data_IF_472252777059
#
_entry.id   IF_472252777059
#
_cell.length_a   1.000
_cell.length_b   1.000
_cell.length_c   1.000
_cell.angle_alpha   90.00
_cell.angle_beta   90.00
_cell.angle_gamma   90.00
#
_symmetry.space_group_name_H-M   'P 1'
#
loop_
_entity.id
_entity.type
_entity.pdbx_description
1 polymer ?
#
# COMPACT_ATOMS: atom_id res chain seq x y z
N UNK A 1 -15.17 -3.24 19.21
CA UNK A 1 -14.29 -2.59 19.30
C UNK A 1 -14.56 -0.99 18.72
N UNK A 2 -14.33 -0.07 19.40
CA UNK A 2 -14.57 1.69 18.32
C UNK A 2 -13.63 2.02 18.37
N UNK A 3 -12.72 2.26 16.95
CA UNK A 3 -11.67 3.02 16.69
C UNK A 3 -11.53 4.36 15.98
N UNK A 4 -11.18 5.20 16.82
CA UNK A 4 -10.75 6.54 15.97
C UNK A 4 -9.85 6.16 14.70
N UNK A 5 -10.23 6.44 13.75
CA UNK A 5 -9.58 6.33 12.20
C UNK A 5 -9.38 7.58 11.41
N UNK A 6 -8.06 8.16 11.67
CA UNK A 6 -7.90 9.43 11.58
C UNK A 6 -7.02 9.44 10.12
N UNK A 7 -7.23 10.63 9.11
CA UNK A 7 -6.17 10.76 7.97
C UNK A 7 -6.30 12.42 7.27
N UNK A 8 -5.43 12.34 6.78
CA UNK A 8 -5.77 13.75 6.31
C UNK A 8 -6.60 14.23 5.04
N UNK A 9 -7.36 15.30 4.90
CA UNK A 9 -8.06 15.40 4.19
C UNK A 9 -8.19 15.44 2.66
N UNK A 10 -6.79 15.14 2.07
CA UNK A 10 -6.74 14.31 0.91
C UNK A 10 -7.09 12.51 0.25
N UNK A 11 -6.97 12.10 1.51
CA UNK A 11 -7.27 11.05 1.55
C UNK A 11 -8.63 10.49 1.98
N UNK A 12 -9.22 11.26 2.00
CA UNK A 12 -10.80 11.30 2.82
C UNK A 12 -11.90 10.75 1.98
N UNK A 13 -11.47 11.74 0.37
CA UNK A 13 -12.04 11.19 -0.50
C UNK A 13 -11.83 9.84 -1.54
N UNK A 14 -10.73 9.62 -0.91
CA UNK A 14 -10.38 8.23 -1.59
C UNK A 14 -11.01 7.58 -0.80
N UNK A 15 -10.64 7.20 0.29
CA UNK A 15 -11.13 6.20 1.57
C UNK A 15 -12.74 6.26 1.20
N UNK A 16 -13.04 7.11 1.39
CA UNK A 16 -14.84 7.34 0.97
C UNK A 16 -15.33 6.56 0.18
N UNK A 17 -14.71 7.01 -0.75
CA UNK A 17 -14.77 6.14 -2.26
C UNK A 17 -14.67 4.54 -2.60
N UNK A 18 -13.96 3.89 -1.81
CA UNK A 18 -13.35 2.64 -1.74
C UNK A 18 -14.11 2.08 -0.57
N UNK A 19 -14.53 2.98 0.41
CA UNK A 19 -15.54 1.64 1.62
C UNK A 19 -15.95 0.83 1.09
N UNK A 20 -17.14 1.22 -0.12
CA UNK A 20 -18.17 0.20 -0.06
C UNK A 20 -17.89 -1.07 -0.91
N UNK A 21 -16.41 -0.77 -0.99
CA UNK A 21 -15.76 -2.34 -1.59
C UNK A 21 -14.96 -3.29 -0.57
N UNK A 22 -14.45 -2.56 0.57
CA UNK A 22 -13.42 -2.86 1.17
C UNK A 22 -13.75 -3.83 2.17
N UNK A 23 -15.37 -3.79 2.72
CA UNK A 23 -15.94 -5.04 3.39
C UNK A 23 -17.27 -5.22 3.12
N UNK A 24 -17.65 -6.76 3.90
CA UNK A 24 -19.01 -7.46 3.35
C UNK A 24 -20.45 -6.54 3.38
N UNK A 25 -20.19 -5.65 4.56
CA UNK A 25 -20.77 -4.55 4.74
C UNK A 25 -21.20 -3.24 3.76
N UNK A 26 -20.19 -2.73 3.41
CA UNK A 26 -20.11 -1.73 2.44
C UNK A 26 -19.53 -0.53 3.50
N UNK A 27 -19.55 -0.67 5.01
CA UNK A 27 -19.46 0.41 6.18
C UNK A 27 -18.00 0.30 6.60
N UNK A 28 -17.82 1.03 6.85
CA UNK A 28 -16.19 0.90 8.01
C UNK A 28 -16.10 -0.13 9.23
N UNK A 29 -16.78 -0.72 9.14
CA UNK A 29 -16.66 -2.54 9.92
C UNK A 29 -16.13 -3.20 9.85
N UNK A 30 -15.47 -4.12 10.68
CA UNK A 30 -14.79 -4.64 9.93
C UNK A 30 -14.96 -6.11 11.44
N UNK A 31 -15.64 -7.04 11.37
CA UNK A 31 -16.37 -8.37 12.16
C UNK A 31 -16.87 -6.83 13.55
N UNK A 32 -16.44 -7.47 14.65
CA UNK A 32 -16.71 -6.75 16.04
C UNK A 32 -15.88 -5.06 15.79
N UNK A 33 -15.54 -4.49 15.18
CA UNK A 33 -14.87 -3.29 15.05
C UNK A 33 -15.55 -2.23 14.41
N UNK A 34 -16.07 -0.98 14.81
CA UNK A 34 -16.03 0.39 13.65
C UNK A 34 -15.24 1.17 13.92
N UNK A 35 -14.62 1.63 12.41
CA UNK A 35 -14.37 2.46 12.64
C UNK A 35 -15.21 3.75 12.22
N UNK A 36 -14.87 5.11 12.99
CA UNK A 36 -15.63 6.20 13.04
C UNK A 36 -14.05 6.55 12.19
N UNK A 37 -14.71 7.32 11.36
CA UNK A 37 -13.73 8.44 10.17
C UNK A 37 -13.32 9.82 10.99
N UNK A 38 -12.14 10.28 11.54
CA UNK A 38 -12.04 11.84 11.19
C UNK A 38 -13.27 12.33 12.60
N UNK A 39 -13.59 11.85 13.66
CA UNK A 39 -14.59 11.88 14.61
C UNK A 39 -14.11 13.31 15.30
N UNK A 40 -15.29 14.55 15.77
CA UNK A 40 -14.79 15.71 16.25
C UNK A 40 -14.70 14.95 17.90
N UNK A 41 -14.89 14.24 18.59
CA UNK A 41 -14.97 13.89 19.73
C UNK A 41 -15.13 12.68 20.25
N UNK A 42 -15.15 12.13 21.24
CA UNK A 42 -15.70 11.30 22.03
C UNK A 42 -14.55 10.17 22.52
N UNK A 43 -15.15 8.63 22.59
CA UNK A 43 -14.64 7.45 23.41
C UNK A 43 -14.20 6.52 22.96
N UNK A 44 -13.01 6.17 22.73
CA UNK A 44 -13.07 4.94 21.86
C UNK A 44 -11.61 4.18 22.13
N UNK A 45 -11.92 2.79 22.00
CA UNK A 45 -10.91 1.67 22.69
C UNK A 45 -9.61 1.88 21.64
N UNK A 46 -9.26 2.59 20.91
CA UNK A 46 -7.67 2.50 20.26
C UNK A 46 -8.02 3.78 18.99
N UNK A 47 -6.98 4.12 18.62
CA UNK A 47 -6.70 5.42 17.73
C UNK A 47 -5.85 4.77 16.65
N UNK A 48 -6.54 4.78 15.22
CA UNK A 48 -5.08 4.44 14.12
C UNK A 48 -5.29 5.51 13.24
N UNK A 49 -3.73 6.31 12.76
CA UNK A 49 -3.71 7.43 12.00
C UNK A 49 -2.84 7.14 10.43
N UNK A 50 -3.68 7.27 9.38
CA UNK A 50 -3.38 7.18 8.02
C UNK A 50 -2.33 7.64 7.63
N UNK A 51 -0.87 7.69 7.52
CA UNK A 51 0.39 8.61 6.92
C UNK A 51 0.77 8.44 5.82
N UNK A 52 0.24 9.41 4.68
CA UNK A 52 1.17 9.19 3.89
C UNK A 52 1.53 10.94 3.91
N UNK A 53 1.76 11.23 2.74
CA UNK A 53 2.81 12.12 2.37
C UNK A 53 2.12 13.64 3.60
N UNK A 54 0.93 14.03 3.18
CA UNK A 54 0.05 14.90 3.77
C UNK A 54 -0.21 14.71 5.57
N UNK A 55 -0.43 16.20 5.92
CA UNK A 55 -0.55 16.03 7.61
C UNK A 55 -1.76 16.25 7.49
N UNK A 56 -2.05 15.35 9.10
CA UNK A 56 -3.71 15.65 9.46
C UNK A 56 -3.91 17.21 9.76
N UNK A 57 -5.48 17.75 9.06
CA UNK A 57 -5.61 19.07 8.75
C UNK A 57 -6.11 19.99 9.67
N UNK A 58 -6.03 19.11 11.34
CA UNK A 58 -6.25 19.98 12.83
C UNK A 58 -6.11 18.40 13.80
N UNK A 59 -5.96 19.16 15.05
CA UNK A 59 -5.71 18.08 16.13
C UNK A 59 -6.98 17.37 16.37
N UNK A 60 -6.73 16.41 16.73
CA UNK A 60 -7.91 15.58 17.32
C UNK A 60 -7.75 15.52 19.04
N UNK A 61 -8.75 15.77 19.58
CA UNK A 61 -9.26 15.58 20.99
C UNK A 61 -9.64 14.28 21.35
N UNK A 62 -9.47 13.18 21.58
CA UNK A 62 -10.08 11.95 22.16
C UNK A 62 -9.84 11.13 23.40
N UNK A 63 -11.38 10.92 23.77
CA UNK A 63 -10.78 9.82 24.89
C UNK A 63 -10.54 8.62 24.56
N UNK A 64 -9.19 7.76 24.97
CA UNK A 64 -8.92 6.81 24.14
C UNK A 64 -7.98 6.30 25.18
N UNK A 65 -7.75 4.69 25.19
CA UNK A 65 -6.48 4.11 25.72
C UNK A 65 -5.15 4.76 25.31
N UNK A 66 -4.15 5.80 26.15
CA UNK A 66 -2.96 6.19 25.81
C UNK A 66 -2.30 4.87 24.86
N UNK A 67 -2.36 3.18 25.37
CA UNK A 67 -1.22 2.50 25.28
C UNK A 67 -1.88 2.08 23.72
N UNK A 68 -2.79 2.37 23.05
CA UNK A 68 -4.03 1.97 21.77
C UNK A 68 -4.29 3.08 20.99
N UNK A 69 -2.80 3.53 20.48
CA UNK A 69 -2.60 4.63 19.84
C UNK A 69 -1.59 4.25 18.42
N UNK A 70 -1.98 3.85 17.12
CA UNK A 70 -1.10 3.31 15.93
C UNK A 70 -1.43 4.58 14.91
N UNK A 71 0.19 4.99 14.38
CA UNK A 71 -0.17 5.13 13.23
C UNK A 71 0.85 3.93 12.23
N UNK A 72 0.48 4.37 10.75
CA UNK A 72 0.31 3.14 9.88
C UNK A 72 0.91 4.26 8.62
N UNK A 73 2.11 4.03 8.05
CA UNK A 73 3.64 4.86 7.35
C UNK A 73 2.89 3.99 6.00
N UNK A 74 2.56 5.04 4.93
CA UNK A 74 2.19 4.06 3.70
C UNK A 74 3.12 4.58 2.71
N UNK A 75 4.17 5.36 2.42
CA UNK A 75 5.80 6.00 1.81
C UNK A 75 6.44 5.38 2.30
N UNK A 76 7.23 4.99 0.66
CA UNK A 76 8.45 4.69 1.16
C UNK A 76 9.72 5.94 1.74
N UNK A 77 10.86 5.06 2.36
CA UNK A 77 11.61 6.03 3.23
C UNK A 77 12.17 7.55 2.62
N UNK A 78 12.26 6.68 1.51
CA UNK A 78 12.61 7.94 0.53
C UNK A 78 11.60 8.95 -0.08
N UNK A 79 10.13 9.11 0.44
CA UNK A 79 9.14 10.49 0.02
C UNK A 79 8.95 10.88 1.17
N UNK A 80 9.10 9.88 2.48
CA UNK A 80 8.73 10.32 3.78
C UNK A 80 9.58 10.25 4.86
N UNK A 81 9.63 10.59 5.61
CA UNK A 81 10.48 10.72 6.92
C UNK A 81 10.20 11.74 7.54
N UNK A 82 9.59 11.24 9.25
CA UNK A 82 8.68 12.01 10.17
C UNK A 82 9.30 12.12 11.32
N UNK A 83 9.33 13.72 12.14
CA UNK A 83 9.54 13.94 13.36
C UNK A 83 9.59 12.94 14.50
N UNK A 84 10.52 12.56 15.02
CA UNK A 84 10.39 11.75 15.99
C UNK A 84 9.36 12.36 17.20
N UNK A 85 9.10 13.70 17.92
CA UNK A 85 8.18 13.85 18.44
C UNK A 85 6.73 13.83 18.02
N UNK A 86 6.38 13.95 16.52
CA UNK A 86 5.39 13.55 16.25
C UNK A 86 4.85 11.96 16.88
N UNK A 87 6.10 11.30 15.82
CA UNK A 87 5.92 9.33 16.02
C UNK A 87 6.08 9.40 17.65
N UNK A 88 5.90 9.87 18.40
CA UNK A 88 5.87 9.81 20.39
C UNK A 88 4.76 9.61 20.78
N UNK A 89 3.74 10.34 19.55
CA UNK A 89 2.62 10.37 20.44
C UNK A 89 1.71 8.63 20.05
N UNK A 90 2.46 8.03 19.58
CA UNK A 90 1.85 6.52 19.31
C UNK A 90 2.33 5.46 19.96
N UNK A 91 1.70 4.74 20.30
CA UNK A 91 2.08 3.23 21.04
C UNK A 91 3.23 2.16 20.02
N UNK A 92 2.24 2.15 18.72
CA UNK A 92 3.31 1.56 17.92
C UNK A 92 3.03 2.18 16.06
N UNK A 93 4.12 2.23 15.73
CA UNK A 93 4.39 2.74 14.62
C UNK A 93 4.61 1.57 13.53
N UNK A 94 3.57 1.20 12.79
CA UNK A 94 3.90 0.34 11.35
C UNK A 94 4.54 1.36 10.21
N UNK A 95 5.57 0.72 9.65
CA UNK A 95 6.50 1.65 8.49
C UNK A 95 7.49 0.60 8.39
N UNK A 96 8.22 0.69 7.05
CA UNK A 96 9.30 0.09 6.02
C UNK A 96 10.52 1.04 6.32
N UNK A 97 10.35 2.10 7.18
CA UNK A 97 11.82 2.78 7.22
C UNK A 97 12.29 2.49 8.07
N UNK A 98 13.45 1.75 8.02
CA UNK A 98 14.57 1.54 8.92
C UNK A 98 15.34 2.60 10.22
N UNK A 99 14.93 3.81 9.42
CA UNK A 99 15.57 5.08 10.37
C UNK A 99 14.80 5.70 11.39
N UNK A 100 13.51 5.05 11.62
CA UNK A 100 12.71 5.13 12.82
C UNK A 100 13.32 4.34 13.96
N UNK A 101 13.56 5.40 14.85
CA UNK A 101 13.62 4.87 16.35
C UNK A 101 12.87 5.29 17.49
N UNK A 102 11.98 3.76 17.18
CA UNK A 102 10.64 4.09 18.47
C UNK A 102 10.58 2.67 18.98
N UNK A 103 10.27 3.12 20.32
CA UNK A 103 10.00 1.55 20.99
C UNK A 103 9.27 0.27 20.66
N UNK A 104 7.88 1.11 20.05
CA UNK A 104 7.10 0.24 19.16
C UNK A 104 7.07 0.26 17.85
N UNK A 105 8.16 0.09 17.21
CA UNK A 105 8.41 0.69 15.78
C UNK A 105 7.78 -0.79 15.42
N UNK A 106 7.28 -1.21 14.44
CA UNK A 106 6.81 -2.53 13.50
C UNK A 106 7.36 -2.26 11.90
N UNK A 107 8.45 -3.28 11.72
CA UNK A 107 8.84 -3.23 10.31
C UNK A 107 8.26 -4.48 9.71
N UNK A 108 6.85 -3.69 8.92
CA UNK A 108 5.72 -4.41 8.23
C UNK A 108 4.95 -4.09 7.35
N UNK A 109 4.29 -4.47 6.27
CA UNK A 109 3.66 -4.01 5.28
C UNK A 109 2.20 -3.09 6.11
N UNK A 110 1.93 -1.41 5.12
CA UNK A 110 1.55 -0.37 5.30
C UNK A 110 0.19 -0.57 5.71
N UNK A 111 -0.48 -1.89 5.34
CA UNK A 111 -1.81 -2.05 5.82
C UNK A 111 -2.74 -1.22 4.67
N UNK A 112 -2.28 -1.35 3.25
CA UNK A 112 -2.60 -1.22 2.46
C UNK A 112 -4.08 -1.45 1.66
N UNK A 113 -4.95 -0.66 0.97
CA UNK A 113 -6.59 -0.96 0.46
C UNK A 113 -5.73 -1.45 -0.78
N UNK A 114 -6.98 -2.43 -1.43
CA UNK A 114 -6.88 -2.37 -3.22
C UNK A 114 -7.89 -1.03 -3.34
N UNK A 115 -7.34 -0.38 -4.78
CA UNK A 115 -7.90 0.65 -5.64
C UNK A 115 -8.47 -0.17 -6.48
N UNK A 116 -9.21 -1.21 -6.49
CA UNK A 116 -9.69 -1.56 -7.35
C UNK A 116 -11.51 -1.93 -7.47
N UNK A 117 -12.64 -1.67 -8.07
CA UNK A 117 -13.90 -1.37 -7.53
C UNK A 117 -14.17 -2.75 -7.99
N UNK A 118 -13.95 -3.64 -6.87
CA UNK A 118 -14.16 -5.41 -6.97
C UNK A 118 -14.45 -5.60 -5.38
N UNK A 119 -16.66 -5.41 -5.02
CA UNK A 119 -16.70 -5.64 -3.77
C UNK A 119 -16.07 -6.78 -2.89
N UNK A 120 -15.50 -6.89 -1.33
CA UNK A 120 -15.03 -7.92 -0.61
C UNK A 120 -15.41 -9.60 -1.07
N UNK A 121 -16.88 -9.88 -1.27
CA UNK A 121 -16.91 -10.86 -1.58
C UNK A 121 -17.18 -11.53 -2.85
N UNK A 122 -16.73 -10.33 -4.15
CA UNK A 122 -16.32 -11.00 -5.70
C UNK A 122 -14.78 -11.08 -5.46
N UNK A 123 -13.75 -10.34 -4.42
CA UNK A 123 -12.46 -10.83 -4.61
C UNK A 123 -11.66 -12.75 -4.62
N UNK A 124 -12.98 -13.44 -3.47
CA UNK A 124 -12.65 -14.57 -3.67
C UNK A 124 -14.47 -15.60 -3.47
N UNK A 125 -14.49 -15.94 -3.93
CA UNK A 125 -14.18 -16.65 -5.76
C UNK A 125 -14.38 -15.89 -6.74
N UNK A 126 -12.85 -15.43 -7.48
CA UNK A 126 -13.11 -14.11 -8.56
C UNK A 126 -13.91 -14.78 -9.56
N UNK A 127 -14.44 -14.19 -10.21
CA UNK A 127 -15.35 -13.79 -11.67
C UNK A 127 -13.86 -13.73 -12.74
N UNK A 128 -13.13 -13.09 -11.94
CA UNK A 128 -12.19 -12.75 -13.62
C UNK A 128 -11.22 -13.53 -14.05
N UNK A 129 -11.78 -14.46 -14.76
CA UNK A 129 -11.21 -16.09 -14.74
C UNK A 129 -10.90 -16.76 -16.23
N UNK A 130 -11.91 -15.47 -17.50
CA UNK A 130 -11.84 -15.25 -18.60
C UNK A 130 -10.92 -14.07 -18.57
N UNK A 131 -9.61 -14.24 -19.05
CA UNK A 131 -8.72 -13.51 -19.82
C UNK A 131 -8.64 -13.74 -20.89
N UNK A 132 -8.56 -12.43 -21.89
CA UNK A 132 -8.90 -12.82 -22.84
C UNK A 132 -7.66 -10.95 -23.36
N UNK A 133 -7.07 -10.64 -22.68
CA UNK A 133 -5.96 -9.45 -23.05
C UNK A 133 -4.75 -10.37 -22.35
N UNK A 134 -3.55 -9.61 -22.79
CA UNK A 134 -2.15 -10.09 -22.06
C UNK A 134 -1.65 -8.98 -21.18
N UNK A 135 -1.27 -8.17 -21.34
CA UNK A 135 -0.80 -7.41 -19.99
C UNK A 135 -1.42 -6.05 -20.27
N UNK A 136 -2.10 -5.33 -18.71
CA UNK A 136 -1.60 -4.53 -18.53
C UNK A 136 -1.24 -3.60 -17.64
N UNK A 137 -0.84 -2.10 -16.88
CA UNK A 137 -0.48 -1.52 -16.62
C UNK A 137 -0.94 0.04 -16.03
N UNK A 138 -1.06 0.24 -15.06
CA UNK A 138 -1.36 1.83 -14.26
C UNK A 138 -0.14 2.52 -13.58
N UNK A 139 0.47 3.42 -14.48
CA UNK A 139 1.45 3.96 -14.09
C UNK A 139 1.25 4.71 -14.70
N UNK A 140 1.31 6.07 -13.78
CA UNK A 140 1.39 7.53 -14.20
C UNK A 140 2.89 7.90 -15.18
N UNK A 141 3.11 9.01 -15.43
CA UNK A 141 4.06 9.85 -16.34
C UNK A 141 5.01 10.83 -15.30
N UNK A 142 5.02 10.79 -14.08
CA UNK A 142 5.45 11.30 -12.81
C UNK A 142 6.76 10.77 -12.81
N UNK A 143 7.88 11.80 -12.86
CA UNK A 143 9.18 11.86 -12.81
C UNK A 143 9.67 12.56 -11.35
N UNK A 144 9.17 12.44 -10.35
CA UNK A 144 9.92 13.57 -9.09
C UNK A 144 10.86 13.25 -8.46
N UNK A 145 10.83 11.45 -8.26
CA UNK A 145 12.12 10.71 -8.17
C UNK A 145 12.68 9.98 -8.64
N UNK A 146 13.63 9.75 -8.79
CA UNK A 146 14.55 8.68 -9.47
C UNK A 146 13.89 7.13 -9.74
N UNK A 147 13.10 6.42 -8.51
CA UNK A 147 12.21 5.45 -9.06
C UNK A 147 11.30 6.08 -9.80
N UNK A 148 10.58 7.13 -9.90
CA UNK A 148 9.36 7.11 -11.20
C UNK A 148 9.90 7.62 -12.18
N UNK A 149 11.36 8.10 -12.65
CA UNK A 149 11.71 7.67 -13.84
C UNK A 149 12.60 6.66 -14.49
N UNK A 150 12.87 6.23 -13.86
CA UNK A 150 13.26 4.60 -13.62
C UNK A 150 12.16 3.60 -14.28
N UNK A 151 10.89 4.12 -13.29
CA UNK A 151 9.51 3.32 -13.71
C UNK A 151 9.33 3.82 -15.60
N UNK A 152 9.36 5.00 -16.06
CA UNK A 152 8.52 5.58 -16.97
C UNK A 152 9.59 5.24 -17.83
N UNK A 153 10.83 5.07 -17.80
CA UNK A 153 11.80 4.54 -18.76
C UNK A 153 11.89 3.42 -19.05
N UNK A 154 11.09 1.99 -18.03
CA UNK A 154 11.20 1.02 -18.46
C UNK A 154 9.72 0.67 -18.95
N UNK A 155 8.67 1.24 -18.26
CA UNK A 155 7.12 0.95 -19.22
C UNK A 155 7.64 1.89 -20.72
N UNK A 156 7.92 2.82 -20.68
CA UNK A 156 8.54 2.61 -22.79
C UNK A 156 8.97 1.78 -23.03
N UNK A 157 9.77 1.33 -22.58
CA UNK A 157 10.82 -0.05 -23.54
C UNK A 157 9.78 -1.08 -23.90
N UNK A 158 8.88 -1.19 -22.17
CA UNK A 158 8.41 -2.20 -22.28
C UNK A 158 7.02 -2.28 -23.18
N UNK A 159 6.19 -0.67 -23.71
CA UNK A 159 5.40 -0.85 -24.81
C UNK A 159 5.85 -0.67 -26.28
N UNK A 160 7.14 -0.14 -26.40
CA UNK A 160 7.40 -0.15 -27.49
C UNK A 160 8.09 -2.09 -27.74
N UNK A 161 8.35 -2.89 -26.83
CA UNK A 161 8.45 -3.70 -27.32
C UNK A 161 7.08 -4.86 -27.57
N UNK A 162 6.19 -4.37 -26.46
CA UNK A 162 5.08 -5.49 -26.08
C UNK A 162 4.04 -5.01 -27.35
N UNK A 163 4.12 -3.73 -27.80
CA UNK A 163 3.21 -3.24 -28.87
C UNK A 163 1.80 -3.44 -28.06
N UNK A 164 0.50 -3.72 -29.06
CA UNK A 164 -0.87 -3.49 -28.45
C UNK A 164 -1.32 -5.15 -27.70
N UNK A 165 0.26 -5.59 -27.60
CA UNK A 165 -0.09 -6.79 -26.03
C UNK A 165 -0.08 -5.94 -25.10
N UNK A 166 0.31 -4.80 -24.68
CA UNK A 166 0.48 -3.97 -23.73
C UNK A 166 -0.53 -2.94 -23.60
N UNK A 167 -1.56 -2.87 -22.69
CA UNK A 167 -2.35 -1.48 -22.52
C UNK A 167 -1.78 -1.07 -21.24
N UNK A 168 -1.14 0.55 -21.35
CA UNK A 168 -1.50 1.50 -20.22
C UNK A 168 -1.26 2.30 -20.32
N UNK A 169 -1.78 2.67 -18.90
CA UNK A 169 -3.09 3.49 -18.50
C UNK A 169 -2.40 4.24 -17.38
N UNK A 170 -2.70 5.74 -17.24
CA UNK A 170 -1.49 6.47 -15.88
C UNK A 170 -1.88 7.82 -16.26
N UNK A 171 -2.01 8.78 -15.13
CA UNK A 171 -2.71 9.88 -15.55
C UNK A 171 -1.04 10.99 -16.17
N UNK A 172 -1.00 11.50 -17.29
CA UNK A 172 -0.06 11.94 -18.38
C UNK A 172 0.27 10.83 -19.14
N UNK A 173 -0.67 9.41 -19.21
CA UNK A 173 -0.17 8.69 -20.20
C UNK A 173 -1.17 8.89 -21.46
N UNK A 174 -2.11 7.66 -20.96
CA UNK A 174 -3.50 7.62 -21.14
C UNK A 174 -4.74 7.10 -19.53
N UNK A 175 -5.14 8.53 -19.72
CA UNK A 175 -5.82 9.05 -18.19
C UNK A 175 -7.21 8.15 -17.99
N UNK A 176 -7.01 6.86 -16.95
CA UNK A 176 -8.06 5.91 -17.20
C UNK A 176 -9.56 6.74 -16.36
N UNK A 177 -10.39 7.30 -17.71
CA UNK A 177 -11.88 7.28 -17.06
C UNK A 177 -12.99 6.39 -16.47
N UNK A 178 -12.17 5.64 -16.36
CA UNK A 178 -13.75 4.48 -16.12
C UNK A 178 -13.10 4.09 -14.51
N UNK A 179 -13.94 3.11 -14.27
CA UNK A 179 -13.22 1.89 -12.51
C UNK A 179 -12.11 1.20 -13.15
N UNK A 180 -11.00 1.16 -11.96
CA UNK A 180 -9.72 1.08 -12.57
C UNK A 180 -9.92 -0.19 -12.71
N UNK A 181 -10.86 -1.08 -12.27
CA UNK A 181 -10.98 -2.69 -12.55
C UNK A 181 -10.88 -3.31 -14.06
N UNK A 182 -11.64 -1.75 -14.61
CA UNK A 182 -11.83 -2.17 -15.96
C UNK A 182 -10.50 -2.49 -16.63
N UNK A 183 -9.21 -1.45 -16.68
CA UNK A 183 -7.94 -1.63 -16.72
C UNK A 183 -6.97 -3.25 -16.98
N UNK A 184 -8.00 -4.24 -15.90
CA UNK A 184 -6.81 -5.47 -15.15
C UNK A 184 -7.88 -6.36 -15.24
N UNK A 185 -9.13 -6.28 -15.15
CA UNK A 185 -10.15 -7.66 -15.10
C UNK A 185 -9.88 -8.16 -16.66
N UNK A 186 -9.83 -8.44 -17.46
CA UNK A 186 -9.40 -8.98 -18.89
C UNK A 186 -7.71 -9.20 -19.25
N UNK A 187 -7.19 -8.78 -18.28
CA UNK A 187 -5.54 -8.61 -18.58
C UNK A 187 -5.24 -10.42 -17.53
N UNK A 188 -4.28 -11.02 -18.22
CA UNK A 188 -3.42 -12.20 -17.32
C UNK A 188 -2.46 -11.22 -16.51
N UNK A 189 -1.61 -10.25 -17.06
CA UNK A 189 -0.46 -9.85 -16.66
C UNK A 189 -0.84 -8.62 -16.01
N UNK A 190 -0.31 -8.06 -14.70
CA UNK A 190 0.18 -6.61 -14.35
C UNK A 190 0.79 -6.32 -14.22
N UNK A 191 1.53 -5.12 -14.79
CA UNK A 191 2.80 -4.50 -14.63
C UNK A 191 2.69 -3.34 -12.86
N UNK A 192 3.23 -4.11 -11.76
CA UNK A 192 3.28 -3.64 -10.61
C UNK A 192 4.52 -2.98 -10.21
N UNK A 193 4.74 -2.00 -10.26
CA UNK A 193 5.69 -0.90 -10.16
C UNK A 193 5.66 -0.10 -9.11
N UNK A 194 6.51 -0.39 -7.99
CA UNK A 194 6.32 0.70 -6.54
C UNK A 194 7.14 1.59 -6.56
N UNK A 195 6.60 2.75 -6.03
CA UNK A 195 7.94 4.52 -5.81
C UNK A 195 8.99 3.87 -5.70
N UNK A 196 9.42 3.02 -5.22
CA UNK A 196 11.10 2.46 -4.70
C UNK A 196 10.98 1.20 -4.52
N UNK A 197 12.14 0.70 -4.07
CA UNK A 197 12.36 -1.02 -3.97
C UNK A 197 12.91 -1.24 -2.64
N UNK A 198 11.82 -1.10 -1.07
CA UNK A 198 12.43 -0.89 -0.15
C UNK A 198 11.78 -2.54 0.48
N UNK A 199 12.53 -3.04 1.59
CA UNK A 199 12.03 -4.57 2.40
C UNK A 199 10.72 -3.85 2.82
N UNK A 200 9.86 -4.94 3.05
CA UNK A 200 8.46 -4.47 3.58
C UNK A 200 7.48 -3.44 2.76
N UNK A 201 8.00 -2.73 1.88
CA UNK A 201 7.36 -2.40 0.97
C UNK A 201 6.86 -2.57 -0.20
N UNK A 202 5.30 -2.62 0.16
CA UNK A 202 4.55 -3.31 -1.16
C UNK A 202 3.07 -2.69 -0.65
N UNK A 203 2.62 -2.14 -1.86
CA UNK A 203 1.24 -1.14 -1.48
C UNK A 203 -0.08 -1.85 -2.66
N UNK A 204 -1.33 -0.88 -2.62
CA UNK A 204 -2.10 -1.51 -3.17
C UNK A 204 -1.83 -1.92 -5.11
N UNK A 205 -0.48 -1.94 -5.35
CA UNK A 205 -0.67 -2.28 -6.96
C UNK A 205 -0.44 -3.60 -7.47
N UNK A 206 0.45 -4.63 -6.14
CA UNK A 206 0.56 -6.00 -6.04
C UNK A 206 -0.58 -6.61 -5.47
N UNK A 207 -1.26 -5.45 -4.64
CA UNK A 207 -2.96 -5.65 -3.98
C UNK A 207 -4.07 -5.89 -5.30
N UNK A 208 -3.55 -4.92 -5.63
CA UNK A 208 -4.84 -4.27 -7.37
C UNK A 208 -4.78 -5.73 -8.39
N UNK A 209 -3.40 -6.14 -8.48
CA UNK A 209 -3.27 -7.28 -9.47
C UNK A 209 -3.77 -8.74 -8.56
N UNK A 210 -3.56 -9.18 -7.97
CA UNK A 210 -4.38 -10.38 -7.23
C UNK A 210 -5.82 -10.26 -7.27
N UNK A 211 -6.15 -8.79 -6.99
CA UNK A 211 -7.90 -8.88 -6.57
C UNK A 211 -8.52 -8.89 -8.09
N UNK A 212 -7.72 -8.48 -9.15
CA UNK A 212 -8.24 -8.67 -10.17
C UNK A 212 -7.82 -9.90 -10.74
N UNK A 213 -7.32 -10.87 -10.37
CA UNK A 213 -6.75 -12.17 -10.45
C UNK A 213 -5.57 -12.03 -11.84
N UNK A 214 -4.57 -11.46 -12.05
CA UNK A 214 -3.95 -11.02 -12.15
C UNK A 214 -2.20 -11.58 -11.71
N UNK A 215 -1.81 -12.00 -12.81
CA UNK A 215 -0.46 -12.61 -12.54
C UNK A 215 0.78 -11.01 -12.16
N UNK A 216 1.27 -10.35 -11.06
CA UNK A 216 1.65 -9.50 -10.47
C UNK A 216 3.39 -9.51 -11.81
N UNK A 217 4.01 -8.51 -12.37
CA UNK A 217 4.65 -8.52 -12.57
C UNK A 217 5.31 -7.18 -12.38
N UNK A 218 6.17 -7.33 -11.04
CA UNK A 218 6.69 -6.71 -9.93
C UNK A 218 8.34 -6.56 -9.74
N UNK A 219 8.16 -5.00 -9.62
CA UNK A 219 8.93 -4.44 -9.00
C UNK A 219 8.91 -3.07 -7.35
N UNK A 220 9.79 -3.91 -6.26
CA UNK A 220 9.08 -3.24 -4.72
C UNK A 220 10.35 -3.29 -3.92
N UNK A 221 9.41 -4.68 -2.95
CA UNK A 221 9.80 -4.88 -1.86
C UNK A 221 10.60 -6.12 -2.54
N UNK A 222 11.93 -6.52 -2.26
CA UNK A 222 12.96 -7.13 -2.30
C UNK A 222 12.62 -8.29 -1.72
N UNK A 223 11.55 -8.82 -0.37
CA UNK A 223 11.46 -9.56 0.28
C UNK A 223 9.89 -9.64 0.04
N UNK A 224 9.46 -9.77 -0.72
CA UNK A 224 8.12 -9.44 -1.13
C UNK A 224 7.57 -10.96 -0.94
N UNK A 225 8.20 -12.10 -1.26
CA UNK A 225 8.06 -13.45 -0.91
C UNK A 225 7.88 -14.06 0.47
N UNK A 226 8.13 -12.81 1.29
CA UNK A 226 8.19 -13.02 2.91
C UNK A 226 6.61 -12.99 3.22
N UNK A 227 5.70 -12.40 2.32
CA UNK A 227 4.25 -12.13 2.17
C UNK A 227 3.03 -13.07 1.20
N UNK A 228 3.59 -12.99 -0.16
CA UNK A 228 2.91 -14.18 -1.36
C UNK A 228 3.92 -14.81 -1.77
N UNK A 229 3.68 -16.14 -2.44
CA UNK A 229 4.17 -16.97 -2.87
C UNK A 229 5.14 -16.32 -3.91
N UNK A 230 6.71 -16.72 -3.90
CA UNK A 230 7.05 -16.33 -4.87
C UNK A 230 6.71 -17.29 -6.63
N UNK A 231 6.04 -18.18 -5.69
CA UNK A 231 5.35 -19.01 -7.82
C UNK A 231 4.49 -17.92 -8.15
N UNK A 232 4.00 -17.06 -7.68
CA UNK A 232 2.71 -16.21 -8.16
C UNK A 232 3.18 -14.68 -8.62
N UNK A 233 4.55 -14.68 -8.44
CA UNK A 233 5.02 -13.38 -9.15
C UNK A 233 6.29 -13.24 -9.92
N UNK A 234 5.91 -12.67 -11.02
CA UNK A 234 7.01 -12.19 -12.32
C UNK A 234 7.91 -11.43 -11.59
N UNK A 235 9.06 -11.45 -10.39
CA UNK A 235 9.68 -10.34 -10.04
C UNK A 235 10.14 -9.77 -11.64
N UNK A 236 10.81 -8.72 -11.80
CA UNK A 236 11.70 -7.69 -12.69
C UNK A 236 12.33 -6.84 -11.77
N UNK A 237 13.63 -6.59 -12.65
CA UNK A 237 14.65 -5.52 -12.02
C UNK A 237 14.50 -4.32 -13.24
N UNK A 238 14.34 -3.04 -12.65
CA UNK A 238 13.71 -1.93 -13.27
C UNK A 238 15.42 -1.51 -13.50
N UNK A 239 16.36 -1.76 -13.34
CA UNK A 239 17.89 -1.48 -13.71
C UNK A 239 17.83 -2.49 -15.20
N UNK A 240 17.37 -3.42 -15.71
CA UNK A 240 17.96 -4.38 -16.64
C UNK A 240 16.80 -4.56 -17.49
N UNK A 241 16.12 -3.47 -18.43
CA UNK A 241 14.90 -3.48 -19.12
C UNK A 241 14.69 -4.66 -20.06
N UNK A 242 15.85 -5.06 -20.77
CA UNK A 242 16.01 -6.59 -21.69
C UNK A 242 15.60 -7.35 -20.93
N UNK A 243 16.63 -7.79 -20.07
CA UNK A 243 16.58 -9.32 -18.27
C UNK A 243 14.89 -8.75 -18.37
N UNK A 244 14.03 -7.83 -18.20
CA UNK A 244 12.69 -7.80 -17.89
C UNK A 244 11.49 -8.22 -18.87
N UNK A 245 11.87 -7.86 -20.27
CA UNK A 245 11.48 -7.98 -21.36
C UNK A 245 11.37 -9.56 -21.59
N UNK A 246 12.61 -10.39 -21.62
CA UNK A 246 13.11 -11.56 -21.70
C UNK A 246 11.86 -12.83 -20.25
N UNK A 247 11.98 -12.26 -19.24
CA UNK A 247 11.36 -12.88 -18.28
C UNK A 247 9.41 -12.77 -18.19
N UNK A 248 9.29 -11.71 -18.91
CA UNK A 248 7.90 -11.73 -19.49
C UNK A 248 7.29 -12.39 -20.39
N UNK A 249 8.05 -12.74 -21.44
CA UNK A 249 7.98 -13.25 -22.43
C UNK A 249 8.78 -14.87 -22.09
N UNK A 250 8.83 -15.54 -21.50
CA UNK A 250 9.08 -16.59 -20.82
C UNK A 250 7.99 -17.04 -20.13
N UNK A 251 7.63 -15.70 -18.84
CA UNK A 251 6.83 -16.20 -18.20
C UNK A 251 5.12 -16.02 -19.32
N UNK A 252 4.78 -15.95 -20.65
CA UNK A 252 3.67 -15.91 -21.33
C UNK A 252 3.97 -17.02 -22.00
N UNK A 253 5.18 -17.43 -22.83
CA UNK A 253 5.67 -19.27 -23.23
C UNK A 253 4.91 -19.89 -22.72
N UNK A 254 5.47 -19.52 -21.26
CA UNK A 254 5.01 -21.08 -20.62
C UNK A 254 3.48 -21.13 -19.90
N UNK A 255 2.67 -19.79 -20.60
CA UNK A 255 1.40 -19.53 -19.55
C UNK A 255 1.54 -19.91 -17.88
N UNK A 256 2.63 -19.20 -17.20
CA UNK A 256 2.26 -19.14 -16.09
C UNK A 256 1.16 -18.28 -15.38
N UNK A 257 0.27 -17.75 -16.08
CA UNK A 257 -0.95 -16.97 -15.85
C UNK A 257 -1.94 -18.55 -15.26
N UNK A 258 -2.24 -19.90 -16.33
CA UNK A 258 -2.70 -20.78 -15.88
C UNK A 258 -2.41 -21.94 -14.84
N UNK A 259 -1.04 -22.21 -15.09
CA UNK A 259 -0.44 -22.86 -14.05
C UNK A 259 -0.33 -22.26 -12.32
N UNK A 260 -0.89 -21.15 -12.34
CA UNK A 260 -0.33 -20.41 -10.93
C UNK A 260 -2.10 -20.10 -10.07
N UNK A 261 -2.99 -20.51 -10.70
CA UNK A 261 -3.98 -20.35 -10.66
C UNK A 261 -4.78 -20.35 -8.43
N UNK A 262 -4.34 -21.64 -8.45
CA UNK A 262 -4.43 -21.47 -6.98
C UNK A 262 -3.66 -20.99 -5.99
N UNK A 263 -2.41 -20.31 -6.64
CA UNK A 263 -1.24 -19.56 -5.74
C UNK A 263 -2.01 -18.41 -5.66
N UNK A 264 -2.61 -17.61 -6.56
CA UNK A 264 -3.30 -16.27 -6.85
C UNK A 264 -4.82 -16.54 -5.90
N UNK A 265 -5.21 -17.47 -5.85
CA UNK A 265 -6.74 -17.23 -5.01
C UNK A 265 -6.00 -17.37 -3.77
N UNK A 266 -4.70 -18.42 -3.12
CA UNK A 266 -4.41 -18.26 -2.01
C UNK A 266 -3.90 -16.78 -1.50
N UNK A 267 -3.41 -15.79 -2.62
CA UNK A 267 -2.85 -14.68 -2.52
C UNK A 267 -3.89 -13.49 -2.39
N UNK A 268 -5.19 -14.15 -3.20
CA UNK A 268 -6.63 -13.49 -2.42
C UNK A 268 -7.22 -13.31 -1.12
N UNK A 269 -7.34 -14.99 -0.74
CA UNK A 269 -7.39 -15.36 0.55
C UNK A 269 -6.49 -14.52 1.73
N UNK A 270 -5.18 -14.61 1.43
CA UNK A 270 -4.22 -13.56 2.45
C UNK A 270 -4.59 -11.90 2.42
N UNK A 271 -5.07 -11.54 1.27
CA UNK A 271 -5.52 -10.01 1.15
C UNK A 271 -7.26 -9.67 1.86
N UNK A 272 -7.64 -10.79 1.49
CA UNK A 272 -9.19 -10.62 2.91
C UNK A 272 -8.88 -11.42 3.99
N UNK A 273 -7.62 -11.41 4.97
CA UNK A 273 -7.45 -11.97 5.90
C UNK A 273 -6.01 -11.21 6.76
N UNK A 274 -4.86 -12.15 6.59
CA UNK A 274 -4.00 -11.63 7.07
C UNK A 274 -3.75 -10.36 6.67
N UNK A 275 -3.86 -9.68 5.61
CA UNK A 275 -3.35 -8.63 4.61
C UNK A 275 -4.71 -7.71 4.89
N UNK A 276 -5.86 -8.06 5.51
CA UNK A 276 -7.06 -6.69 5.32
C UNK A 276 -6.76 -5.69 6.25
N UNK A 277 -6.81 -4.08 5.94
CA UNK A 277 -6.26 -3.23 6.67
C UNK A 277 -6.69 -3.06 7.52
N UNK A 278 -8.53 -3.49 7.86
CA UNK A 278 -8.70 -3.52 9.34
C UNK A 278 -8.35 -4.59 10.48
N UNK A 279 -8.13 -5.39 9.44
CA UNK A 279 -7.91 -7.03 10.87
C UNK A 279 -6.22 -6.33 11.32
N UNK A 280 -5.25 -5.79 10.37
CA UNK A 280 -3.77 -5.65 10.83
C UNK A 280 -4.15 -4.69 11.62
N UNK A 281 -5.38 -3.20 11.71
CA UNK A 281 -5.02 -2.31 12.47
C UNK A 281 -5.58 -2.98 13.80
N UNK A 282 -6.93 -3.73 13.88
CA UNK A 282 -7.54 -4.17 15.10
C UNK A 282 -6.61 -5.28 15.98
N UNK A 283 -5.57 -6.29 15.17
CA UNK A 283 -4.67 -6.91 15.79
C UNK A 283 -3.43 -6.46 16.47
N UNK A 284 -3.20 -5.48 15.70
CA UNK A 284 -2.31 -4.06 16.42
C UNK A 284 -2.47 -3.42 17.33
N UNK A 285 -3.68 -2.67 17.50
CA UNK A 285 -4.22 -2.40 18.58
C UNK A 285 -4.82 -3.74 19.94
N UNK A 286 -5.29 -4.44 19.66
CA UNK A 286 -5.58 -5.69 20.88
C UNK A 286 -4.27 -6.21 21.25
N UNK A 287 -3.12 -6.05 20.47
CA UNK A 287 -1.83 -6.77 21.19
C UNK A 287 -1.37 -5.46 22.05
N UNK A 288 -1.79 -4.37 21.98
CA UNK A 288 -0.90 -3.27 22.97
C UNK A 288 -1.61 -3.41 24.29
N UNK A 289 -1.26 -2.44 25.11
CA UNK A 289 -1.89 -2.90 26.54
C UNK A 289 -3.17 -1.99 27.00
N UNK A 290 -3.80 -2.35 27.20
CA UNK A 290 -5.35 -2.23 27.57
C UNK A 290 -4.77 -1.20 28.89
N UNK A 291 -4.81 0.14 28.65
CA UNK A 291 -4.71 1.30 29.87
C UNK A 291 -5.77 2.00 30.60
N UNK A 292 -6.42 2.26 31.51
CA UNK A 292 -7.68 2.96 31.45
C UNK A 292 -7.99 4.06 30.60
N UNK A 293 -8.97 4.65 29.64
CA UNK A 293 -9.03 5.56 28.95
C UNK A 293 -8.85 7.18 29.53
N UNK A 294 -7.96 8.11 28.65
CA UNK A 294 -7.93 9.44 29.34
C UNK A 294 -8.43 10.04 28.19
N UNK A 295 -8.41 11.28 28.35
CA UNK A 295 -8.19 12.51 27.29
C UNK A 295 -6.82 12.68 26.93
N UNK A 296 -6.64 12.08 25.20
CA UNK A 296 -5.00 12.30 24.52
C UNK A 296 -5.66 13.30 23.41
N UNK A 297 -4.45 13.67 22.67
CA UNK A 297 -4.29 14.96 21.94
C UNK A 297 -3.64 13.97 20.65
N UNK A 298 -4.11 14.14 19.55
CA UNK A 298 -3.46 13.79 18.36
C UNK A 298 -3.08 14.86 17.50
N UNK A 299 -1.83 15.28 17.51
CA UNK A 299 -1.77 16.52 16.82
C UNK A 299 -0.97 16.53 15.22
N UNK A 300 -1.18 17.02 14.40
CA UNK A 300 -0.77 17.10 12.73
C UNK A 300 1.16 16.90 13.33
N UNK A 301 1.58 16.53 12.22
CA UNK A 301 3.19 16.39 11.91
C UNK A 301 3.93 17.53 11.90
N UNK A 302 3.18 18.70 11.03
CA UNK A 302 3.48 19.81 11.13
C UNK A 302 3.67 20.47 12.36
N UNK A 303 3.35 20.23 13.50
CA UNK A 303 3.45 21.28 14.60
C UNK A 303 5.03 20.54 15.15
N UNK A 304 5.69 19.74 14.93
CA UNK A 304 6.57 19.07 15.41
C UNK A 304 8.02 19.28 14.47
N UNK A 305 8.91 20.02 15.31
CA UNK A 305 10.36 19.99 14.37
C UNK A 305 11.21 18.85 14.37
N UNK A 306 12.05 18.52 13.27
CA UNK A 306 12.72 17.66 13.08
C UNK A 306 13.77 18.16 14.40
N UNK A 307 14.65 17.09 15.17
CA UNK A 307 15.96 17.19 16.19
C UNK A 307 16.57 17.10 14.95
N UNK A 308 17.98 17.93 15.55
CA UNK A 308 19.32 18.32 14.84
C UNK A 308 19.81 16.60 14.23
N UNK A 309 19.87 15.64 15.25
CA UNK A 309 20.32 14.49 15.34
C UNK A 309 18.89 13.48 13.90
N UNK A 310 17.91 13.95 13.65
CA UNK A 310 17.16 13.03 12.83
C UNK A 310 17.70 14.10 11.40
N UNK A 311 17.64 15.31 11.60
CA UNK A 311 17.92 16.29 9.89
C UNK A 311 19.56 15.27 9.42
N UNK A 312 20.51 14.95 10.77
CA UNK A 312 21.81 14.50 10.09
C UNK A 312 21.48 12.93 9.41
N UNK A 313 21.00 12.58 9.87
CA UNK A 313 20.62 10.67 9.93
C UNK A 313 19.96 10.99 8.90
N UNK A 314 18.52 11.37 8.64
CA UNK A 314 18.38 11.80 7.22
C UNK A 314 19.38 11.74 6.32
N UNK A 315 20.26 12.82 6.37
CA UNK A 315 20.88 13.38 5.43
C UNK A 315 22.37 12.45 4.89
N UNK A 316 22.67 11.37 6.42
CA UNK A 316 23.99 10.43 5.84
C UNK A 316 22.85 9.38 4.99
N UNK A 317 21.72 9.23 5.50
CA UNK A 317 20.85 8.16 4.68
C UNK A 317 20.78 8.51 3.75
N UNK A 318 20.45 9.66 2.77
CA UNK A 318 19.82 10.24 1.60
C UNK A 318 21.36 9.44 0.60
N UNK A 319 22.22 10.72 1.23
CA UNK A 319 23.23 10.34 0.70
C UNK A 319 23.81 8.98 0.26
N UNK A 320 23.79 7.40 1.80
CA UNK A 320 24.02 6.26 1.26
C UNK A 320 23.28 5.70 0.33
N UNK A 321 22.28 5.88 0.07
CA UNK A 321 20.84 5.52 -0.56
C UNK A 321 20.79 5.97 -2.37
N UNK A 322 21.70 6.95 -2.62
CA UNK A 322 21.66 7.52 -3.71
C UNK A 322 21.16 6.83 -5.14
N UNK A 323 22.18 6.01 -4.79
CA UNK A 323 21.77 4.68 -5.86
C UNK A 323 21.44 4.06 -5.96
N UNK A 324 19.92 4.01 -4.87
CA UNK A 324 19.35 3.23 -5.02
C UNK A 324 17.89 3.96 -4.96
N UNK A 325 17.82 5.08 -4.50
CA UNK A 325 16.61 6.19 -5.07
C UNK A 325 16.75 6.49 -6.61
#
# INVERSE_FOLDING_TARGET
>A
MKIAYLLPDNALKFVRYFQPYLTPSGQPRWRDAEFVVNPDGGHFDGVVVHQSVSALSRSYRLTCPPGRTLICLKEPPDITFLPRGYLAQFASVICHDTRVRHPGRRLEPGAHHWFVEVPHDDIEPTGFTDKQRLISAVVSAKTDTPGHRQRLALMHRLKAHFGDRLDWWGRGINDLTAPKITALRDHKYHICLENGAWPGYWTEKIIDAYVANCVPVYWGAPDIGRSFDPATILGIDIADPQGCIDRIETAIASDMYARVQEGLARARRQILTTYHPYQIYTDRLAALPATPAREITIAPQTDFAYAPQDRIAHRIWRWRNRHRI
#
